data_IF_625450341692
#
_entry.id   IF_625450341692
#
_cell.length_a   1.000
_cell.length_b   1.000
_cell.length_c   1.000
_cell.angle_alpha   90.00
_cell.angle_beta   90.00
_cell.angle_gamma   90.00
#
_symmetry.space_group_name_H-M   'P 1'
#
loop_
_entity.id
_entity.type
_entity.pdbx_description
1 polymer ?
#
# COMPACT_ATOMS: atom_id res chain seq x y z
N UNK A 1 1.28 10.15 -17.15
CA UNK A 1 0.59 10.46 -15.79
C UNK A 1 1.46 9.30 -15.00
N UNK A 2 2.37 9.89 -14.39
CA UNK A 2 3.67 9.22 -13.67
C UNK A 2 3.28 9.16 -12.21
N UNK A 3 2.62 8.35 -11.24
CA UNK A 3 2.53 7.77 -10.07
C UNK A 3 3.94 7.99 -9.48
N UNK A 4 3.91 9.11 -8.22
CA UNK A 4 5.43 9.08 -7.26
C UNK A 4 4.65 8.74 -5.76
N UNK A 5 5.71 8.36 -5.09
CA UNK A 5 5.43 7.77 -3.81
C UNK A 5 5.76 9.15 -2.84
N UNK A 6 5.31 9.35 -1.55
CA UNK A 6 5.25 9.98 -0.89
C UNK A 6 6.40 9.71 0.29
N UNK A 7 7.26 10.29 0.50
CA UNK A 7 8.44 10.20 1.16
C UNK A 7 8.21 10.07 2.69
N UNK A 8 7.16 10.75 3.25
CA UNK A 8 6.69 11.40 4.18
C UNK A 8 5.74 10.15 4.90
N UNK A 9 4.54 9.67 4.34
CA UNK A 9 3.80 8.47 4.82
C UNK A 9 3.44 7.27 3.67
N UNK A 10 4.47 7.23 2.60
CA UNK A 10 4.69 5.61 1.78
C UNK A 10 3.29 5.63 1.00
N UNK A 11 2.54 7.03 0.75
CA UNK A 11 1.37 7.10 0.10
C UNK A 11 1.42 7.32 -0.95
N UNK A 12 0.81 6.92 -2.29
CA UNK A 12 1.07 7.00 -3.62
C UNK A 12 0.04 8.29 -4.35
N UNK A 13 0.32 9.32 -5.28
CA UNK A 13 -0.15 10.34 -5.70
C UNK A 13 0.48 10.83 -7.17
N UNK A 14 -0.37 11.49 -8.03
CA UNK A 14 0.41 11.77 -9.65
C UNK A 14 0.32 13.48 -9.89
N UNK A 15 0.72 13.41 -10.60
CA UNK A 15 0.74 15.53 -11.35
C UNK A 15 0.37 15.45 -12.28
N UNK A 16 -0.48 15.98 -12.91
CA UNK A 16 -0.64 16.83 -14.65
C UNK A 16 -0.29 17.50 -14.92
N UNK A 17 0.74 17.90 -14.14
CA UNK A 17 1.45 19.09 -14.87
C UNK A 17 3.19 18.74 -13.95
N UNK A 18 4.11 19.25 -15.45
CA UNK A 18 5.24 18.88 -15.42
C UNK A 18 6.36 19.26 -14.25
N UNK A 19 5.99 19.58 -12.93
CA UNK A 19 6.58 20.47 -12.02
C UNK A 19 6.74 18.93 -11.02
N UNK A 20 7.15 18.32 -11.06
CA UNK A 20 7.53 17.34 -10.01
C UNK A 20 8.40 17.48 -8.83
N UNK A 21 7.56 18.28 -8.19
CA UNK A 21 8.15 18.61 -6.89
C UNK A 21 7.45 18.08 -5.32
N UNK A 22 7.56 16.82 -5.10
CA UNK A 22 7.19 16.36 -4.18
C UNK A 22 7.86 16.58 -2.86
N UNK A 23 7.02 17.94 -2.41
CA UNK A 23 7.35 18.30 -1.09
C UNK A 23 6.14 17.89 -0.29
N UNK A 24 6.29 17.17 0.45
CA UNK A 24 6.09 17.14 2.33
C UNK A 24 4.55 16.30 2.65
N UNK A 25 3.80 15.97 3.40
CA UNK A 25 2.68 15.18 3.79
C UNK A 25 1.68 15.77 3.84
N UNK A 26 2.04 17.01 3.92
CA UNK A 26 0.93 18.16 3.26
C UNK A 26 0.36 18.07 2.17
N UNK A 27 0.82 17.40 1.09
CA UNK A 27 0.16 17.13 -0.28
C UNK A 27 -0.72 15.63 -0.23
N UNK A 28 -0.80 15.23 0.83
CA UNK A 28 -1.71 14.22 0.74
C UNK A 28 -2.50 14.13 2.26
N UNK A 29 -2.39 15.21 3.03
CA UNK A 29 -2.88 15.14 3.89
C UNK A 29 -2.82 13.87 5.04
N UNK A 30 -2.46 13.22 5.35
CA UNK A 30 -2.17 11.69 5.31
C UNK A 30 -3.52 10.76 5.27
N UNK A 31 -4.30 10.87 3.45
CA UNK A 31 -5.40 10.27 3.14
C UNK A 31 -4.38 9.29 1.96
N UNK A 32 -3.17 9.29 1.76
CA UNK A 32 -1.94 8.03 1.25
C UNK A 32 -2.64 7.99 -0.12
N UNK A 33 -3.89 8.96 -0.99
CA UNK A 33 -3.71 8.91 -2.22
C UNK A 33 -4.22 10.27 -2.70
N UNK A 34 -3.63 10.80 -3.75
CA UNK A 34 -3.95 12.43 -3.65
C UNK A 34 -3.04 12.92 -5.14
N UNK A 35 -4.27 13.49 -6.10
CA UNK A 35 -4.09 14.03 -7.26
C UNK A 35 -4.06 15.41 -7.51
N UNK A 36 -2.96 15.78 -8.11
CA UNK A 36 -2.64 17.03 -8.24
C UNK A 36 -3.40 17.76 -9.62
N UNK A 37 -4.62 18.52 -9.31
CA UNK A 37 -5.31 19.33 -10.92
C UNK A 37 -4.11 20.07 -11.52
N UNK A 38 -4.59 20.89 -12.94
CA UNK A 38 -3.74 21.28 -13.82
C UNK A 38 -3.89 22.66 -13.01
N UNK A 39 -4.56 22.85 -11.98
CA UNK A 39 -4.34 24.58 -11.29
C UNK A 39 -3.30 24.63 -10.00
N UNK A 40 -2.94 23.34 -10.32
CA UNK A 40 -1.37 22.60 -8.93
C UNK A 40 -2.25 22.66 -7.67
N UNK A 41 -3.83 22.20 -7.50
CA UNK A 41 -4.15 21.97 -6.06
C UNK A 41 -4.19 20.28 -5.86
N UNK A 42 -3.98 19.98 -4.99
CA UNK A 42 -4.29 18.70 -4.66
C UNK A 42 -5.61 18.31 -3.86
N UNK A 43 -6.08 17.06 -4.55
CA UNK A 43 -7.46 16.64 -4.17
C UNK A 43 -7.14 15.16 -4.05
N UNK A 44 -8.55 14.58 -3.04
CA UNK A 44 -8.79 13.32 -3.37
C UNK A 44 -8.96 13.01 -4.64
N UNK A 45 -8.51 11.44 -4.73
CA UNK A 45 -8.88 11.07 -6.02
C UNK A 45 -10.28 11.03 -6.42
N UNK A 46 -10.95 11.46 -7.74
CA UNK A 46 -11.93 11.70 -7.64
C UNK A 46 -13.06 9.85 -7.82
N UNK A 47 -14.08 9.78 -7.57
CA UNK A 47 -14.58 7.89 -7.65
C UNK A 47 -14.54 7.73 -8.96
N UNK A 48 -14.98 8.55 -9.74
CA UNK A 48 -14.63 8.29 -11.23
C UNK A 48 -13.45 7.71 -11.74
N UNK A 49 -12.59 8.36 -11.35
CA UNK A 49 -10.96 8.27 -11.85
C UNK A 49 -10.16 6.70 -11.09
N UNK A 50 -11.17 6.54 -10.17
CA UNK A 50 -10.76 5.16 -9.53
C UNK A 50 -10.42 3.77 -10.76
N UNK A 51 -11.58 3.82 -11.26
CA UNK A 51 -11.24 2.40 -12.36
C UNK A 51 -9.99 2.60 -13.07
N UNK A 52 -9.05 3.54 -13.40
CA UNK A 52 -8.35 4.08 -14.26
C UNK A 52 -7.18 4.15 -13.66
N UNK A 53 -6.84 4.00 -12.67
CA UNK A 53 -5.58 4.02 -11.28
C UNK A 53 -5.59 2.83 -10.34
N UNK A 54 -6.43 2.08 -10.12
CA UNK A 54 -6.69 0.95 -9.51
C UNK A 54 -6.00 -0.04 -9.77
N UNK A 55 -5.46 -0.54 -10.58
CA UNK A 55 -4.98 -1.37 -10.86
C UNK A 55 -3.49 -0.98 -10.67
N UNK A 56 -2.95 0.12 -10.79
CA UNK A 56 -1.81 0.97 -11.16
C UNK A 56 -1.43 0.79 -9.34
N UNK A 57 -2.43 1.48 -8.68
CA UNK A 57 -2.22 1.53 -7.11
C UNK A 57 -2.21 0.11 -6.62
N UNK A 58 -2.97 -1.02 -7.05
CA UNK A 58 -2.79 -1.64 -6.01
C UNK A 58 -1.40 -2.71 -6.30
N UNK A 59 -0.45 -2.77 -7.49
CA UNK A 59 0.66 -3.04 -7.95
C UNK A 59 1.71 -2.70 -7.08
N UNK A 60 1.59 -0.85 -6.80
CA UNK A 60 2.79 -0.25 -6.05
C UNK A 60 2.22 -0.53 -4.35
N UNK A 61 1.25 -0.70 -3.71
CA UNK A 61 1.25 -1.03 -2.56
C UNK A 61 1.57 -2.41 -2.30
N UNK A 62 1.39 -3.57 -3.55
CA UNK A 62 2.08 -4.65 -3.30
C UNK A 62 3.33 -4.42 -3.22
N UNK A 63 4.15 -3.69 -4.07
CA UNK A 63 5.69 -3.55 -3.77
C UNK A 63 6.06 -3.02 -2.52
N UNK A 64 5.24 -2.02 -2.79
CA UNK A 64 5.79 -1.22 -0.57
C UNK A 64 5.27 -2.35 0.09
N UNK A 65 4.64 -3.41 0.23
CA UNK A 65 4.39 -4.15 1.24
C UNK A 65 5.84 -5.06 1.23
N UNK A 66 5.95 -5.69 -0.17
CA UNK A 66 7.28 -6.60 -0.53
C UNK A 66 8.46 -5.89 0.16
N UNK A 67 8.73 -4.53 0.16
CA UNK A 67 9.73 -3.76 0.72
C UNK A 67 9.94 -3.81 2.05
N UNK A 68 8.64 -3.76 2.71
CA UNK A 68 8.50 -4.17 4.52
C UNK A 68 8.46 -5.59 4.86
N UNK A 69 8.82 -6.33 3.66
CA UNK A 69 9.12 -7.92 4.18
C UNK A 69 7.73 -8.69 4.28
N UNK A 70 7.04 -8.05 3.43
CA UNK A 70 5.88 -9.24 3.18
C UNK A 70 5.79 -10.21 1.73
N UNK A 71 5.66 -11.51 2.81
CA UNK A 71 6.06 -12.56 0.94
C UNK A 71 4.70 -12.42 0.72
N UNK A 72 3.27 -12.08 0.57
CA UNK A 72 2.17 -12.36 -0.28
C UNK A 72 1.44 -13.55 0.10
N UNK A 73 1.94 -14.33 1.31
CA UNK A 73 1.57 -15.29 1.89
C UNK A 73 0.33 -15.35 3.22
N UNK A 74 -0.34 -15.51 3.05
CA UNK A 74 -1.35 -15.62 4.14
C UNK A 74 -1.14 -16.81 4.99
N UNK A 75 0.16 -16.28 6.21
CA UNK A 75 0.43 -17.70 6.97
C UNK A 75 -0.66 -17.88 8.21
N UNK A 76 -1.33 -18.65 7.98
CA UNK A 76 -2.19 -19.34 9.56
C UNK A 76 -1.18 -19.25 10.78
N UNK A 77 -1.68 -18.73 12.02
CA UNK A 77 -0.76 -18.13 13.17
C UNK A 77 -0.02 -19.51 13.31
N UNK A 78 -0.17 -20.79 13.20
CA UNK A 78 1.03 -22.23 13.07
C UNK A 78 1.69 -21.97 12.62
N UNK A 79 1.68 -21.47 11.19
CA UNK A 79 2.71 -21.55 9.89
C UNK A 79 3.93 -20.31 10.31
N UNK A 80 3.21 -19.34 11.29
CA UNK A 80 4.17 -18.00 11.41
C UNK A 80 5.44 -18.24 12.36
N UNK A 81 6.70 -18.44 12.24
CA UNK A 81 7.49 -18.58 13.14
C UNK A 81 8.03 -17.38 14.42
N UNK A 82 7.10 -16.88 14.28
CA UNK A 82 7.28 -15.70 15.40
C UNK A 82 6.70 -16.38 16.88
N UNK A 83 5.72 -16.76 16.09
CA UNK A 83 4.29 -17.43 16.71
C UNK A 83 4.96 -18.99 17.27
N UNK A 84 5.72 -19.52 16.98
CA UNK A 84 6.26 -20.45 18.00
C UNK A 84 6.82 -20.95 18.70
N UNK A 85 6.34 -21.98 19.98
CA UNK A 85 6.04 -21.84 20.91
C UNK A 85 5.15 -21.05 21.95
N UNK A 86 4.05 -20.53 21.48
CA UNK A 86 2.58 -19.99 21.80
C UNK A 86 2.00 -20.77 21.58
N UNK A 87 0.78 -20.41 22.22
CA UNK A 87 -0.65 -21.20 22.16
C UNK A 87 -1.28 -21.53 20.69
N UNK A 88 -1.03 -19.82 20.08
CA UNK A 88 -1.33 -19.44 18.87
C UNK A 88 -0.55 -20.37 18.01
N UNK A 89 0.72 -20.49 17.85
CA UNK A 89 1.96 -21.25 17.14
C UNK A 89 1.48 -22.79 17.15
N UNK A 90 0.87 -23.82 17.92
CA UNK A 90 0.19 -24.73 17.97
C UNK A 90 -0.57 -24.62 16.65
N UNK A 91 -0.25 -26.02 15.54
CA UNK A 91 -1.62 -26.44 14.73
C UNK A 91 -2.64 -27.23 15.07
N UNK A 92 -3.97 -26.80 14.82
CA UNK A 92 -4.81 -27.41 15.76
C UNK A 92 -5.39 -28.42 14.96
N UNK A 93 -4.87 -28.96 14.12
CA UNK A 93 -5.27 -29.64 13.03
C UNK A 93 -3.95 -30.89 12.49
N UNK A 94 -2.71 -30.73 13.68
CA UNK A 94 -1.99 -31.73 13.56
C UNK A 94 -2.48 -33.38 13.92
N UNK A 95 -3.51 -33.41 14.91
CA UNK A 95 -4.12 -34.60 14.99
C UNK A 95 -4.80 -35.63 13.98
N UNK A 96 -5.75 -35.05 13.28
CA UNK A 96 -6.03 -35.44 12.10
C UNK A 96 -5.57 -36.12 11.13
N UNK A 97 -4.44 -35.71 10.68
CA UNK A 97 -3.57 -35.86 9.50
C UNK A 97 -2.76 -37.06 9.72
N UNK A 98 -3.15 -37.91 10.71
CA UNK A 98 -2.56 -39.57 10.99
C UNK A 98 -3.43 -40.47 10.86
#
# INVERSE_FOLDING_TARGET
MTIVRCPSCDGFGWFEDEIGLGEDCDWCAGAGYVYRDAAGRDQPIPPQAYPQVADQLEMLEAERLRELGYQGVAKKPWQQQIRQGTLLGRDPYADDRQ
#
